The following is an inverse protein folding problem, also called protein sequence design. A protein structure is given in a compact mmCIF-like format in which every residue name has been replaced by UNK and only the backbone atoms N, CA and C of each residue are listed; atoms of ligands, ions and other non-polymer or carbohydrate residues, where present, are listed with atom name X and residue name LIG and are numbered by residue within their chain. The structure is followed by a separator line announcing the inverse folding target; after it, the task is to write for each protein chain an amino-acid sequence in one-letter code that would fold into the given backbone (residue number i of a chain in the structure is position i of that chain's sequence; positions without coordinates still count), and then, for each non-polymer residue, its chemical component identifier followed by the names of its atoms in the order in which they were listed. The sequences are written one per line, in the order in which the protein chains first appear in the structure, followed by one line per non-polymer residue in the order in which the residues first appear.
data_IF_364442838525
#
_entry.id   IF_364442838525
#
_cell.length_a   1.000
_cell.length_b   1.000
_cell.length_c   1.000
_cell.angle_alpha   90.00
_cell.angle_beta   90.00
_cell.angle_gamma   90.00
#
_symmetry.space_group_name_H-M   'P 1'
#
loop_
_entity.id
_entity.type
_entity.pdbx_description
1 polymer ?
#
# COMPACT_ATOMS: atom_id res chain seq x y z
N UNK A 1 -8.26 -7.64 -2.11
CA UNK A 1 -7.79 -7.47 -3.29
C UNK A 1 -8.30 -6.68 -4.07
N UNK A 2 -10.17 -7.01 -4.18
CA UNK A 2 -11.05 -6.32 -5.61
C UNK A 2 -10.77 -4.65 -5.00
N UNK A 3 -11.07 -4.56 -3.41
CA UNK A 3 -11.10 -3.18 -2.94
C UNK A 3 -10.14 -1.94 -3.30
N UNK A 4 -8.97 -2.52 -3.50
CA UNK A 4 -8.02 -1.90 -3.97
C UNK A 4 -7.67 -2.30 -5.38
N UNK A 5 -8.24 -2.84 -6.27
CA UNK A 5 -8.06 -2.62 -7.70
C UNK A 5 -9.37 -1.63 -8.03
N UNK A 6 -10.38 -1.61 -7.16
CA UNK A 6 -11.58 -0.69 -7.73
C UNK A 6 -10.85 1.20 -6.81
N UNK A 7 -9.89 1.09 -6.33
CA UNK A 7 -9.50 2.39 -5.85
C UNK A 7 -8.76 2.75 -7.03
N UNK A 8 -7.72 1.42 -7.55
CA UNK A 8 -6.69 2.06 -8.56
C UNK A 8 -7.29 2.16 -10.40
N UNK A 9 -8.47 1.53 -10.34
CA UNK A 9 -9.33 1.79 -11.63
C UNK A 9 -9.95 3.56 -11.47
N UNK A 10 -10.22 3.60 -10.10
CA UNK A 10 -11.17 5.15 -9.77
C UNK A 10 -9.95 6.02 -10.06
N UNK A 11 -8.69 5.85 -9.24
CA UNK A 11 -7.47 6.44 -9.42
C UNK A 11 -7.42 6.97 -10.71
N UNK A 12 -7.62 6.20 -11.72
CA UNK A 12 -6.60 6.41 -13.06
C UNK A 12 -7.93 7.03 -13.86
N UNK A 13 -9.22 6.79 -13.67
CA UNK A 13 -10.42 7.51 -14.06
C UNK A 13 -10.25 9.09 -14.02
N UNK A 14 -10.79 9.13 -12.60
CA UNK A 14 -10.02 10.50 -11.58
C UNK A 14 -9.36 11.57 -12.69
N UNK A 15 -8.33 10.79 -12.55
CA UNK A 15 -7.01 11.63 -13.13
C UNK A 15 -7.63 12.27 -14.58
N UNK A 16 -7.98 11.20 -15.32
CA UNK A 16 -8.42 11.69 -16.87
C UNK A 16 -9.69 13.18 -16.60
N UNK A 17 -10.70 12.82 -15.68
CA UNK A 17 -11.69 13.36 -15.88
C UNK A 17 -11.05 15.34 -15.07
N UNK A 18 -10.12 15.32 -14.18
CA UNK A 18 -9.37 16.13 -13.73
C UNK A 18 -8.49 17.36 -13.83
N UNK A 19 -7.76 16.56 -15.49
CA UNK A 19 -6.67 17.06 -16.13
C UNK A 19 -7.23 18.63 -16.54
N UNK A 20 -8.05 18.60 -16.43
CA UNK A 20 -8.48 19.88 -16.81
C UNK A 20 -8.07 21.07 -16.50
N UNK A 21 -8.58 20.90 -14.92
CA UNK A 21 -8.54 21.36 -13.89
C UNK A 21 -7.14 21.55 -13.39
N UNK A 22 -5.86 20.71 -13.90
CA UNK A 22 -4.86 20.98 -13.30
C UNK A 22 -4.87 20.19 -12.09
N UNK A 23 -5.37 19.50 -11.74
CA UNK A 23 -5.36 18.51 -10.63
C UNK A 23 -4.65 17.25 -10.70
N UNK A 24 -3.66 17.21 -10.02
CA UNK A 24 -3.25 15.77 -9.86
C UNK A 24 -3.57 14.61 -9.11
N UNK A 25 -3.68 13.15 -9.54
CA UNK A 25 -4.29 12.22 -8.92
C UNK A 25 -2.74 11.19 -8.76
N UNK A 26 -2.71 10.80 -7.87
CA UNK A 26 -1.51 9.97 -7.39
C UNK A 26 -2.13 8.79 -7.10
N UNK A 27 -1.86 7.39 -7.11
CA UNK A 27 -1.80 6.31 -6.56
C UNK A 27 -0.74 5.68 -5.72
N UNK A 28 -0.43 5.33 -4.36
CA UNK A 28 0.96 5.29 -3.71
C UNK A 28 0.45 3.69 -3.07
N UNK A 29 1.15 3.04 -3.48
CA UNK A 29 1.19 1.47 -3.02
C UNK A 29 2.38 0.99 -2.25
N UNK A 30 1.76 1.30 -0.94
CA UNK A 30 3.14 0.94 0.30
C UNK A 30 2.63 -0.79 0.60
N UNK A 31 4.05 -1.70 0.52
CA UNK A 31 3.97 -2.78 1.49
C UNK A 31 3.72 -2.82 2.84
N UNK A 32 3.89 -3.95 2.93
CA UNK A 32 3.52 -4.19 4.75
C UNK A 32 4.34 -3.30 5.64
N UNK A 33 3.54 -2.18 6.15
CA UNK A 33 4.24 -1.25 6.87
C UNK A 33 3.60 -1.02 8.42
N UNK A 34 4.06 -1.16 9.41
CA UNK A 34 3.77 -1.26 10.92
C UNK A 34 2.64 -0.51 11.39
N UNK A 35 1.35 -0.63 11.44
CA UNK A 35 0.32 0.40 11.34
C UNK A 35 -0.36 -0.59 12.39
N UNK A 36 -1.54 0.03 12.93
CA UNK A 36 -2.73 -0.50 13.69
C UNK A 36 -3.77 -0.73 13.12
N UNK A 37 -3.76 -1.41 11.52
CA UNK A 37 -4.56 -1.77 10.23
C UNK A 37 -5.30 -2.84 10.43
N UNK A 38 -4.69 -3.88 11.64
CA UNK A 38 -5.09 -5.04 11.88
C UNK A 38 -5.85 -5.06 13.67
N UNK A 39 -6.05 -3.72 13.89
CA UNK A 39 -6.33 -3.62 15.19
C UNK A 39 -7.98 -3.84 15.32
N UNK A 40 -8.02 -4.41 16.18
CA UNK A 40 -9.43 -4.89 16.19
C UNK A 40 -10.17 -5.81 15.39
N UNK A 41 -8.90 -6.47 14.74
CA UNK A 41 -10.05 -8.16 13.68
C UNK A 41 -9.80 -9.40 15.13
N UNK A 42 -11.18 -10.32 14.83
CA UNK A 42 -11.11 -10.94 15.76
C UNK A 42 -10.01 -11.92 15.76
N UNK A 43 -9.78 -12.45 17.00
CA UNK A 43 -8.32 -13.26 16.79
C UNK A 43 -8.98 -14.75 16.43
N UNK A 44 -9.34 -15.20 16.31
CA UNK A 44 -9.69 -16.61 15.34
C UNK A 44 -9.61 -16.62 14.37
N UNK A 45 -10.19 -15.35 13.56
CA UNK A 45 -10.08 -14.81 12.44
C UNK A 45 -8.92 -14.82 11.96
N UNK A 46 -8.54 -13.73 12.19
CA UNK A 46 -6.73 -13.32 12.26
C UNK A 46 -5.89 -14.68 12.21
N UNK A 47 -6.25 -15.42 13.06
CA UNK A 47 -5.19 -16.50 13.56
C UNK A 47 -5.60 -17.36 11.88
N UNK A 48 -6.77 -17.77 11.87
CA UNK A 48 -7.11 -18.80 10.32
C UNK A 48 -6.69 -17.94 9.15
N UNK A 49 -6.54 -16.72 9.21
CA UNK A 49 -5.72 -16.35 8.00
C UNK A 49 -4.53 -16.19 7.77
N UNK A 50 -3.38 -15.78 8.83
CA UNK A 50 -2.94 -16.20 9.09
C UNK A 50 -1.81 -17.59 8.54
N UNK A 51 -2.41 -18.64 9.19
CA UNK A 51 -2.40 -19.95 9.27
C UNK A 51 -2.88 -20.50 7.77
N UNK A 52 -3.58 -20.06 7.00
CA UNK A 52 -3.46 -20.16 5.29
C UNK A 52 -2.44 -19.18 4.73
N UNK A 53 -2.11 -18.28 5.22
CA UNK A 53 -1.36 -17.63 4.59
C UNK A 53 0.08 -18.28 4.87
N UNK A 54 0.42 -19.10 6.33
CA UNK A 54 2.10 -19.75 5.93
C UNK A 54 2.11 -20.69 5.21
N UNK A 55 0.80 -21.30 4.48
CA UNK A 55 0.93 -22.63 3.83
C UNK A 55 1.03 -21.85 2.38
N UNK A 56 1.36 -20.35 2.23
CA UNK A 56 2.14 -19.78 0.31
C UNK A 56 3.18 -19.82 1.01
N UNK A 57 4.59 -20.36 1.81
CA UNK A 57 5.68 -20.00 1.98
C UNK A 57 5.77 -19.56 3.51
N UNK A 58 7.30 -19.58 3.77
CA UNK A 58 7.63 -19.16 5.05
C UNK A 58 8.22 -18.12 4.81
N UNK A 59 8.28 -16.90 4.04
CA UNK A 59 8.49 -15.65 3.55
C UNK A 59 7.69 -14.57 3.40
N UNK A 60 8.14 -13.55 4.16
CA UNK A 60 6.78 -12.24 3.46
C UNK A 60 8.02 -11.08 3.52
N UNK A 61 7.24 -10.05 2.46
CA UNK A 61 8.05 -8.91 2.58
C UNK A 61 6.98 -7.55 3.63
N UNK A 62 7.80 -7.36 4.74
CA UNK A 62 7.20 -6.67 5.86
C UNK A 62 8.30 -5.90 6.74
N UNK A 63 7.98 -4.58 7.35
CA UNK A 63 9.30 -4.05 7.94
C UNK A 63 9.15 -3.04 7.24
N UNK A 64 8.37 -2.23 6.91
CA UNK A 64 8.14 -1.26 6.49
C UNK A 64 7.97 -0.13 7.83
N UNK A 65 8.77 0.68 8.16
CA UNK A 65 7.57 2.05 9.11
C UNK A 65 6.76 2.87 8.62
N UNK A 66 6.12 3.64 9.22
CA UNK A 66 4.82 4.40 8.86
C UNK A 66 5.79 5.47 8.39
N UNK A 67 6.44 6.07 8.35
CA UNK A 67 7.65 6.89 8.07
C UNK A 67 8.07 6.89 6.51
N UNK A 68 8.09 5.23 6.10
CA UNK A 68 8.91 5.84 4.82
C UNK A 68 7.45 5.86 4.11
N UNK A 69 6.81 5.13 4.41
CA UNK A 69 5.16 5.94 3.39
C UNK A 69 4.95 6.57 3.61
N UNK A 70 4.96 7.92 4.39
CA UNK A 70 5.21 9.52 4.59
C UNK A 70 6.23 9.97 3.78
N UNK A 71 7.32 9.50 3.47
CA UNK A 71 8.52 10.13 2.90
C UNK A 71 8.49 9.70 1.04
N UNK A 72 7.42 8.47 0.79
CA UNK A 72 7.05 8.42 -0.26
C UNK A 72 5.81 9.26 -0.97
N UNK A 73 4.73 9.53 0.34
CA UNK A 73 3.82 10.59 -0.47
C UNK A 73 4.90 12.19 -0.04
N UNK A 74 5.76 12.26 0.46
CA UNK A 74 6.18 13.44 0.44
C UNK A 74 6.94 13.70 -1.02
N UNK A 75 7.62 12.63 -1.58
CA UNK A 75 8.28 12.57 -2.50
C UNK A 75 6.98 12.79 -4.04
N UNK A 76 6.23 11.87 -3.91
CA UNK A 76 5.19 12.29 -4.90
C UNK A 76 4.36 13.66 -4.96
N UNK A 77 4.76 14.44 -4.00
CA UNK A 77 4.38 15.84 -3.84
C UNK A 77 5.27 17.00 -3.75
N UNK A 78 6.58 16.32 -3.77
CA UNK A 78 7.39 16.99 -4.55
C UNK A 78 7.54 17.61 -6.33
N UNK A 79 6.65 16.86 -7.07
CA UNK A 79 6.29 17.29 -8.10
C UNK A 79 6.22 18.90 -8.79
N UNK A 80 6.96 18.73 -9.72
CA UNK A 80 6.84 20.62 -10.27
C UNK A 80 4.73 20.45 -10.57
N UNK A 81 4.52 22.08 -10.51
CA UNK A 81 3.43 22.47 -10.79
C UNK A 81 2.70 22.03 -11.87
N UNK A 82 1.89 21.21 -12.26
CA UNK A 82 1.61 19.87 -13.58
C UNK A 82 1.71 18.43 -13.95
N UNK A 83 2.47 18.26 -12.86
CA UNK A 83 3.18 17.38 -13.10
C UNK A 83 2.57 16.41 -11.65
N UNK A 84 2.11 14.78 -12.06
CA UNK A 84 1.87 14.00 -10.55
C UNK A 84 2.41 13.03 -10.76
N UNK A 85 2.33 12.03 -9.95
CA UNK A 85 3.09 10.50 -9.94
C UNK A 85 1.82 9.68 -10.46
N UNK A 86 1.95 9.27 -11.58
CA UNK A 86 0.47 8.66 -11.23
C UNK A 86 0.63 7.24 -10.64
N UNK A 87 1.74 6.83 -10.28
CA UNK A 87 2.14 5.27 -9.54
C UNK A 87 3.07 5.39 -8.83
N UNK A 88 3.34 5.23 -7.61
CA UNK A 88 4.36 4.83 -7.17
C UNK A 88 4.03 3.51 -6.28
N UNK A 89 4.77 2.55 -6.34
CA UNK A 89 5.32 1.26 -5.18
C UNK A 89 5.98 0.96 -4.78
N UNK A 90 6.26 0.82 -3.23
CA UNK A 90 7.33 0.82 -2.58
C UNK A 90 7.07 -0.41 -1.55
N UNK A 91 8.02 -1.54 -1.52
CA UNK A 91 8.15 -2.60 -0.63
C UNK A 91 9.40 -3.17 0.04
N UNK A 92 9.58 -3.49 1.14
CA UNK A 92 10.63 -3.90 1.89
C UNK A 92 11.64 -4.54 0.46
N UNK A 93 12.84 -4.63 0.37
CA UNK A 93 13.56 -5.35 -0.22
C UNK A 93 14.30 -6.56 0.35
N UNK A 94 14.12 -6.55 1.55
CA UNK A 94 14.95 -8.10 2.22
C UNK A 94 13.69 -8.61 2.67
N UNK A 95 13.21 -10.15 2.80
CA UNK A 95 12.66 -10.87 2.98
C UNK A 95 12.58 -10.95 4.23
N UNK A 96 11.39 -11.15 4.96
CA UNK A 96 11.46 -11.90 6.65
C UNK A 96 10.97 -12.96 6.85
N UNK A 97 11.16 -13.93 7.82
CA UNK A 97 10.18 -14.94 8.18
C UNK A 97 9.02 -14.67 8.83
N UNK A 98 7.90 -15.58 8.09
CA UNK A 98 6.45 -15.44 8.56
C UNK A 98 6.78 -15.71 10.41
N UNK A 99 5.66 -14.74 11.30
CA UNK A 99 5.28 -15.11 12.68
C UNK A 99 4.91 -16.56 12.71
N UNK A 100 4.90 -17.40 13.74
CA UNK A 100 3.91 -18.26 14.05
C UNK A 100 3.60 -18.37 15.48
N UNK A 101 1.68 -18.30 15.70
CA UNK A 101 1.01 -18.71 16.54
C UNK A 101 1.85 -19.81 17.20
#
# INVERSE_FOLDING_TARGET
AASKAAVERLSRDLRRELAHSGIGVTILRPGAAMTDFAAGWEFERLKSAVTAWQRQGPWMDSGMQPEHVAQSLLFCLQMPAGVSVDLLEVRPCTPVEKFKF
#
